data_IF_393964113258
#
_entry.id   IF_393964113258
#
_cell.length_a   1.000
_cell.length_b   1.000
_cell.length_c   1.000
_cell.angle_alpha   90.00
_cell.angle_beta   90.00
_cell.angle_gamma   90.00
#
_symmetry.space_group_name_H-M   'P 1'
#
loop_
_entity.id
_entity.type
_entity.pdbx_description
1 polymer ?
#
# COMPACT_ATOMS: atom_id res chain seq x y z
N UNK A 1 13.97 -22.23 28.67
CA UNK A 1 13.90 -20.92 28.99
C UNK A 1 15.09 -20.33 29.59
N UNK A 2 15.88 -21.34 30.07
CA UNK A 2 16.83 -20.88 31.34
C UNK A 2 17.91 -20.22 30.80
N UNK A 3 18.35 -21.25 29.32
CA UNK A 3 19.65 -21.15 28.64
C UNK A 3 19.65 -19.84 27.64
N UNK A 4 18.14 -19.67 27.47
CA UNK A 4 18.28 -17.79 26.54
C UNK A 4 18.16 -16.88 27.71
N UNK A 5 17.77 -17.15 28.81
CA UNK A 5 18.23 -16.12 30.12
C UNK A 5 19.97 -15.96 30.16
N UNK A 6 20.46 -17.09 30.32
CA UNK A 6 21.66 -16.70 30.40
C UNK A 6 22.82 -16.06 29.25
N UNK A 7 21.83 -16.13 27.99
CA UNK A 7 22.25 -15.64 26.79
C UNK A 7 22.29 -14.05 26.68
N UNK A 8 20.71 -13.81 27.36
CA UNK A 8 20.82 -12.68 27.13
C UNK A 8 21.20 -11.77 28.78
N UNK A 9 21.48 -12.12 29.35
CA UNK A 9 22.57 -11.68 30.93
C UNK A 9 23.89 -11.50 30.43
N UNK A 10 24.24 -12.63 29.32
CA UNK A 10 25.88 -12.08 29.51
C UNK A 10 26.17 -11.24 28.69
N UNK A 11 25.08 -10.42 27.49
CA UNK A 11 25.05 -9.23 26.46
C UNK A 11 25.56 -8.29 27.43
N UNK A 12 26.28 -7.53 27.45
CA UNK A 12 26.81 -6.37 27.70
C UNK A 12 25.64 -5.32 27.12
N UNK A 13 25.46 -3.92 28.17
CA UNK A 13 24.16 -3.27 27.78
C UNK A 13 24.08 -2.63 26.53
N UNK A 14 25.70 -2.36 25.88
CA UNK A 14 25.39 -1.60 24.51
C UNK A 14 24.95 -2.79 23.97
N UNK A 15 25.10 -3.97 23.21
CA UNK A 15 24.44 -4.97 22.71
C UNK A 15 22.83 -4.52 22.82
N UNK A 16 22.43 -4.86 24.02
CA UNK A 16 20.95 -4.63 24.29
C UNK A 16 20.30 -3.46 23.87
N UNK A 17 20.86 -2.29 24.06
CA UNK A 17 20.87 -0.87 23.28
C UNK A 17 20.79 -0.97 21.60
N UNK A 18 21.33 -1.83 21.02
CA UNK A 18 21.38 -1.96 20.05
C UNK A 18 20.37 -2.32 19.27
N UNK A 19 20.28 -4.03 19.42
CA UNK A 19 19.06 -4.79 19.71
C UNK A 19 17.37 -3.97 19.51
N UNK A 20 17.43 -3.47 21.28
CA UNK A 20 16.30 -2.57 21.30
C UNK A 20 16.54 -1.62 19.85
N UNK A 21 17.36 -1.21 19.40
CA UNK A 21 17.04 0.12 18.49
C UNK A 21 16.73 -0.57 16.87
N UNK A 22 17.36 -1.48 16.61
CA UNK A 22 17.42 -2.06 15.65
C UNK A 22 15.80 -3.20 15.14
N UNK A 23 15.47 -3.64 16.58
CA UNK A 23 13.63 -4.13 16.55
C UNK A 23 12.79 -2.64 16.84
N UNK A 24 13.32 -1.42 17.06
CA UNK A 24 12.39 -0.41 16.97
C UNK A 24 12.43 0.08 15.40
N UNK A 25 13.44 0.06 14.69
CA UNK A 25 13.55 0.38 13.48
C UNK A 25 13.10 -0.40 12.44
N UNK A 26 13.04 -1.69 13.05
CA UNK A 26 12.23 -2.59 11.95
C UNK A 26 10.79 -2.64 12.06
N UNK A 27 10.31 -2.32 13.58
CA UNK A 27 8.51 -1.88 13.80
C UNK A 27 7.78 -0.66 12.85
N UNK A 28 8.70 0.14 13.48
CA UNK A 28 8.44 1.56 12.53
C UNK A 28 8.56 1.10 11.41
N UNK A 29 9.51 0.90 10.50
CA UNK A 29 9.43 0.61 9.00
C UNK A 29 8.58 -0.25 8.58
N UNK A 30 8.10 -1.11 9.30
CA UNK A 30 6.68 -2.12 8.76
C UNK A 30 5.55 -1.11 8.99
N UNK A 31 5.42 -0.57 9.99
CA UNK A 31 3.65 0.23 10.55
C UNK A 31 4.20 1.34 9.36
N UNK A 32 5.26 2.20 9.04
CA UNK A 32 5.07 3.18 8.29
C UNK A 32 4.65 2.24 6.81
N UNK A 33 5.17 0.84 6.46
CA UNK A 33 4.58 0.27 5.21
C UNK A 33 3.63 -0.23 5.16
N UNK A 34 2.81 -0.06 6.36
CA UNK A 34 1.03 -0.39 6.07
C UNK A 34 0.32 0.83 6.34
N UNK A 35 1.00 1.65 6.80
CA UNK A 35 0.06 3.08 7.21
C UNK A 35 0.49 3.84 5.61
N UNK A 36 1.74 3.56 4.77
CA UNK A 36 1.44 4.09 3.20
C UNK A 36 -0.19 4.58 3.00
N UNK A 37 -0.54 5.16 2.50
CA UNK A 37 -2.05 6.03 1.76
C UNK A 37 -1.71 4.65 0.87
N UNK A 38 -3.12 4.30 0.52
CA UNK A 38 -3.31 3.29 -0.88
C UNK A 38 -3.51 4.26 -2.03
N UNK A 39 -2.16 3.42 -2.63
CA UNK A 39 -1.75 4.03 -3.87
C UNK A 39 -2.73 4.23 -5.29
N UNK A 40 -4.10 3.47 -4.29
CA UNK A 40 -4.85 3.38 -5.61
C UNK A 40 -6.34 4.04 -5.09
N UNK A 41 -6.49 5.11 -5.70
CA UNK A 41 -7.07 5.74 -5.31
C UNK A 41 -9.10 5.28 -6.26
N UNK A 42 -10.74 5.20 -5.83
CA UNK A 42 -11.58 4.79 -6.29
C UNK A 42 -11.77 6.23 -7.30
N UNK A 43 -11.61 6.29 -8.79
CA UNK A 43 -12.60 7.33 -9.57
C UNK A 43 -13.85 7.10 -10.07
N UNK A 44 -14.10 5.88 -10.14
CA UNK A 44 -15.40 5.67 -10.66
C UNK A 44 -16.16 4.79 -9.44
N UNK A 45 -17.48 4.74 -9.38
CA UNK A 45 -18.18 3.90 -8.67
C UNK A 45 -19.45 3.82 -9.24
N UNK A 46 -20.18 2.27 -8.77
CA UNK A 46 -21.14 2.06 -9.48
C UNK A 46 -21.59 2.14 -10.97
N UNK A 47 -20.79 1.57 -11.63
CA UNK A 47 -20.48 1.78 -13.05
C UNK A 47 -21.61 0.11 -13.13
N UNK A 48 -22.06 0.11 -14.97
CA UNK A 48 -23.22 -1.18 -15.17
C UNK A 48 -21.45 -1.39 -15.67
N UNK A 49 -22.38 -2.72 -16.23
CA UNK A 49 -21.10 -3.97 -16.81
C UNK A 49 -20.89 -3.13 -18.47
N UNK A 50 -21.72 -2.44 -18.74
CA UNK A 50 -21.44 -1.99 -20.15
C UNK A 50 -20.18 -0.73 -20.00
N UNK A 51 -21.04 0.47 -19.12
CA UNK A 51 -19.87 1.38 -18.75
C UNK A 51 -18.61 0.75 -18.23
N UNK A 52 -18.21 -0.31 -17.24
CA UNK A 52 -17.02 -0.59 -17.36
C UNK A 52 -16.14 -1.06 -18.42
N UNK A 53 -16.86 -1.79 -19.11
CA UNK A 53 -16.05 -1.97 -20.37
C UNK A 53 -15.42 -0.66 -21.21
N UNK A 54 -16.38 0.03 -21.50
CA UNK A 54 -16.19 0.99 -22.17
C UNK A 54 -14.78 2.35 -21.35
N UNK A 55 -15.13 2.28 -19.99
CA UNK A 55 -13.81 3.07 -18.49
C UNK A 55 -12.91 2.36 -19.07
N UNK A 56 -12.95 0.83 -19.15
CA UNK A 56 -11.51 0.27 -19.09
C UNK A 56 -11.01 -0.26 -20.25
N UNK A 57 -11.49 -0.14 -21.19
CA UNK A 57 -10.87 0.35 -23.05
C UNK A 57 -10.34 1.57 -22.85
N UNK A 58 -11.18 2.77 -22.28
CA UNK A 58 -10.30 3.89 -22.30
C UNK A 58 -9.22 4.35 -21.58
N UNK A 59 -9.09 3.72 -20.10
CA UNK A 59 -8.07 3.84 -19.43
C UNK A 59 -6.74 2.97 -19.96
N UNK A 60 -7.48 1.95 -20.83
CA UNK A 60 -6.41 0.88 -21.29
C UNK A 60 -5.69 1.64 -22.43
N UNK A 61 -6.48 2.29 -23.29
CA UNK A 61 -5.85 3.47 -24.40
C UNK A 61 -4.81 4.02 -23.96
N UNK A 62 -4.84 5.07 -22.73
CA UNK A 62 -4.68 6.17 -22.23
C UNK A 62 -3.31 5.57 -21.32
N UNK A 63 -2.70 4.45 -20.93
CA UNK A 63 -1.78 3.63 -20.87
C UNK A 63 -1.68 3.55 -18.86
N UNK A 64 -3.13 3.84 -18.72
CA UNK A 64 -3.07 4.38 -17.00
C UNK A 64 -3.44 2.46 -16.53
N UNK A 65 -2.53 2.57 -15.58
CA UNK A 65 -2.88 1.45 -14.70
C UNK A 65 -4.13 1.31 -13.75
N UNK A 66 -5.02 0.51 -14.17
CA UNK A 66 -6.29 0.52 -13.04
C UNK A 66 -6.64 -0.98 -12.70
N UNK A 67 -7.01 -0.99 -11.42
CA UNK A 67 -7.62 -2.16 -10.89
C UNK A 67 -9.36 -1.95 -10.94
N UNK A 68 -9.55 -2.89 -11.25
CA UNK A 68 -11.13 -3.54 -10.87
C UNK A 68 -11.46 -3.75 -9.77
N UNK A 69 -11.97 -3.27 -8.49
CA UNK A 69 -12.56 -3.87 -7.47
C UNK A 69 -13.47 -5.06 -7.78
N UNK A 70 -13.73 -6.05 -6.66
CA UNK A 70 -15.21 -7.03 -6.74
C UNK A 70 -16.43 -6.25 -6.57
N UNK A 71 -16.44 -5.00 -6.16
CA UNK A 71 -17.61 -3.97 -5.89
C UNK A 71 -17.96 -3.42 -7.60
N UNK A 72 -17.43 -3.64 -8.39
CA UNK A 72 -17.43 -2.92 -9.58
C UNK A 72 -17.04 -1.32 -9.67
N UNK A 73 -16.09 -0.95 -8.97
CA UNK A 73 -15.46 0.27 -8.86
C UNK A 73 -13.98 0.13 -9.81
N UNK A 74 -14.08 1.22 -10.09
CA UNK A 74 -12.39 1.21 -11.01
C UNK A 74 -11.59 2.46 -10.21
N UNK A 75 -10.12 1.77 -9.39
CA UNK A 75 -9.66 2.27 -8.95
C UNK A 75 -8.24 2.35 -9.94
N UNK A 76 -7.56 3.95 -10.17
CA UNK A 76 -6.09 4.33 -10.52
C UNK A 76 -5.82 4.82 -9.66
N UNK A 77 -3.94 4.46 -10.00
CA UNK A 77 -2.98 5.14 -9.08
C UNK A 77 -2.81 6.37 -9.03
N UNK A 78 -2.74 6.97 -7.68
CA UNK A 78 -3.32 8.08 -6.65
C UNK A 78 -2.91 9.17 -7.88
N UNK A 79 -1.40 9.26 -8.78
CA UNK A 79 -0.95 10.24 -9.57
C UNK A 79 -1.48 10.55 -10.75
N UNK A 80 -2.33 9.73 -11.10
CA UNK A 80 -3.27 9.58 -12.33
C UNK A 80 -4.20 10.10 -12.19
N UNK A 81 -5.14 9.58 -11.18
CA UNK A 81 -6.58 10.03 -10.71
C UNK A 81 -7.20 11.39 -11.04
N UNK A 82 -6.11 12.39 -11.09
CA UNK A 82 -6.61 13.94 -11.40
C UNK A 82 -6.28 14.23 -12.59
N UNK A 83 -5.66 13.45 -13.71
CA UNK A 83 -5.71 13.70 -14.88
C UNK A 83 -6.91 12.81 -15.92
N UNK A 84 -6.90 11.25 -14.81
CA UNK A 84 -8.58 10.47 -15.19
C UNK A 84 -9.49 11.28 -15.00
N UNK A 85 -9.76 12.35 -13.92
CA UNK A 85 -11.22 13.04 -13.46
C UNK A 85 -11.08 14.43 -14.86
N UNK A 86 -9.83 14.72 -15.14
CA UNK A 86 -10.06 15.71 -16.01
C UNK A 86 -10.22 15.32 -17.64
N UNK A 87 -9.90 14.45 -18.11
CA UNK A 87 -9.63 13.97 -19.60
C UNK A 87 -11.20 13.04 -19.72
N UNK A 88 -11.71 12.26 -18.93
CA UNK A 88 -13.21 11.86 -18.86
C UNK A 88 -14.28 12.57 -18.14
N UNK A 89 -14.03 14.13 -18.10
CA UNK A 89 -15.41 14.94 -17.62
C UNK A 89 -15.79 16.09 -18.74
#
# INVERSE_FOLDING_TARGET
MEKMKNVIQSLKTWHKLVIGAALLAIVTGALLYFTLPDKYVVVYQNLNDADKQEITAELSKLGVDYQLAADGSIRVQKNDAPWVRKEMN
#
